data_IF_724255299573
#
_entry.id   IF_724255299573
#
_cell.length_a   1.000
_cell.length_b   1.000
_cell.length_c   1.000
_cell.angle_alpha   90.00
_cell.angle_beta   90.00
_cell.angle_gamma   90.00
#
_symmetry.space_group_name_H-M   'P 1'
#
loop_
_entity.id
_entity.type
_entity.pdbx_description
1 polymer ?
#
# COMPACT_ATOMS: atom_id res chain seq x y z
N UNK A 1 -25.61 26.45 10.07
CA UNK A 1 -24.18 25.77 10.47
C UNK A 1 -24.15 24.94 9.64
N UNK A 2 -24.52 24.32 8.49
CA UNK A 2 -24.74 22.68 7.67
C UNK A 2 -24.02 23.19 6.60
N UNK A 3 -23.20 24.33 5.87
CA UNK A 3 -22.78 24.31 4.78
C UNK A 3 -21.40 23.95 4.53
N UNK A 4 -20.70 23.75 5.97
CA UNK A 4 -18.97 23.27 5.98
C UNK A 4 -19.14 22.17 5.83
N UNK A 5 -20.19 21.03 6.15
CA UNK A 5 -20.46 19.69 6.20
C UNK A 5 -20.48 19.02 5.21
N UNK A 6 -21.10 19.81 4.02
CA UNK A 6 -21.33 19.23 2.48
C UNK A 6 -19.98 19.48 1.63
N UNK A 7 -18.97 20.30 2.34
CA UNK A 7 -17.73 20.10 1.31
C UNK A 7 -16.31 19.25 1.76
N UNK A 8 -16.70 18.25 2.49
CA UNK A 8 -15.88 17.67 3.55
C UNK A 8 -15.52 16.39 2.73
N UNK A 9 -16.10 15.83 1.98
CA UNK A 9 -16.27 14.36 1.44
C UNK A 9 -16.34 13.97 0.06
N UNK A 10 -15.25 14.50 -1.21
CA UNK A 10 -15.12 13.74 -2.22
C UNK A 10 -13.94 12.77 -2.15
N UNK A 11 -13.93 12.35 -1.17
CA UNK A 11 -12.88 10.94 -1.32
C UNK A 11 -13.15 9.67 -0.62
N UNK A 12 -14.16 9.59 0.18
CA UNK A 12 -14.66 8.55 0.78
C UNK A 12 -15.62 7.29 -0.68
N UNK A 13 -16.03 8.11 -1.96
CA UNK A 13 -16.60 7.35 -2.95
C UNK A 13 -15.79 6.98 -3.99
N UNK A 14 -14.53 7.31 -4.39
CA UNK A 14 -13.74 6.71 -5.23
C UNK A 14 -13.15 5.57 -4.81
N UNK A 15 -12.79 4.81 -3.99
CA UNK A 15 -13.06 3.29 -3.93
C UNK A 15 -13.23 2.35 -4.53
N UNK A 16 -15.01 3.01 -4.18
CA UNK A 16 -15.97 1.94 -4.84
C UNK A 16 -15.59 1.74 -6.53
N UNK A 17 -15.66 2.85 -7.17
CA UNK A 17 -15.16 2.45 -8.45
C UNK A 17 -13.39 2.19 -8.91
N UNK A 18 -12.56 2.16 -8.09
CA UNK A 18 -11.83 1.59 -8.38
C UNK A 18 -11.80 0.09 -8.14
N UNK A 19 -12.09 -0.85 -7.16
CA UNK A 19 -12.58 -1.89 -6.86
C UNK A 19 -12.93 -2.43 -8.41
N UNK A 20 -14.30 -2.04 -8.72
CA UNK A 20 -14.75 -2.51 -9.86
C UNK A 20 -13.87 -2.44 -11.34
N UNK A 21 -12.79 -1.42 -11.42
CA UNK A 21 -11.87 -1.05 -12.16
C UNK A 21 -10.85 -2.46 -12.40
N UNK A 22 -10.41 -2.69 -11.08
CA UNK A 22 -9.65 -3.16 -10.68
C UNK A 22 -9.96 -5.06 -11.31
N UNK A 23 -11.09 -4.77 -10.58
CA UNK A 23 -11.14 -6.58 -11.21
C UNK A 23 -11.28 -7.34 -12.33
N UNK A 24 -11.54 -6.21 -13.56
CA UNK A 24 -11.83 -6.02 -15.09
C UNK A 24 -10.43 -6.11 -15.23
N UNK A 25 -9.69 -5.18 -14.58
CA UNK A 25 -7.74 -5.57 -14.82
C UNK A 25 -7.10 -7.03 -14.18
N UNK A 26 -7.53 -7.60 -13.31
CA UNK A 26 -7.14 -8.19 -12.71
C UNK A 26 -7.47 -9.44 -13.47
N UNK A 27 -8.23 -9.80 -14.60
CA UNK A 27 -8.21 -10.75 -15.70
C UNK A 27 -8.27 -10.13 -17.25
N UNK A 28 -7.28 -9.32 -16.95
CA UNK A 28 -7.15 -8.45 -18.22
C UNK A 28 -5.46 -9.19 -18.53
N UNK A 29 -5.39 -10.22 -19.33
CA UNK A 29 -4.02 -10.60 -19.94
C UNK A 29 -3.47 -9.40 -20.88
N UNK A 30 -2.30 -8.74 -20.31
CA UNK A 30 -1.61 -8.09 -21.42
C UNK A 30 -0.70 -9.02 -22.53
N UNK A 31 -0.79 -8.71 -23.86
CA UNK A 31 -0.11 -9.54 -24.74
C UNK A 31 1.28 -9.17 -24.94
N UNK A 32 2.24 -9.89 -25.00
CA UNK A 32 3.59 -9.97 -24.86
C UNK A 32 4.32 -9.26 -25.69
N UNK A 33 3.63 -9.14 -26.79
CA UNK A 33 4.36 -8.37 -27.91
C UNK A 33 4.50 -7.05 -27.53
N UNK A 34 3.66 -6.16 -26.89
CA UNK A 34 4.09 -4.81 -26.78
C UNK A 34 5.22 -4.35 -25.58
N UNK A 35 5.66 -5.37 -25.20
CA UNK A 35 6.81 -5.21 -24.15
C UNK A 35 8.42 -5.24 -24.92
N UNK A 36 8.18 -5.73 -26.28
CA UNK A 36 9.04 -6.26 -26.59
C UNK A 36 9.75 -5.07 -28.07
N UNK A 37 8.96 -3.64 -28.22
CA UNK A 37 9.10 -2.88 -28.97
C UNK A 37 10.21 -1.64 -28.38
N UNK A 38 10.43 -2.04 -26.39
CA UNK A 38 10.93 -1.24 -25.78
C UNK A 38 12.62 -1.72 -25.46
N UNK A 39 13.21 -3.34 -26.12
CA UNK A 39 13.85 -4.14 -25.17
C UNK A 39 15.34 -3.99 -26.03
N UNK A 40 15.31 -2.94 -27.30
CA UNK A 40 16.16 -2.81 -28.50
C UNK A 40 17.62 -2.05 -28.29
N UNK A 41 18.03 -1.05 -26.94
CA UNK A 41 18.79 0.05 -26.37
C UNK A 41 19.71 -0.87 -25.77
N UNK A 42 20.25 -1.44 -25.49
CA UNK A 42 21.90 -2.42 -24.77
C UNK A 42 22.50 -0.81 -24.12
N UNK A 43 21.82 -0.18 -23.65
CA UNK A 43 22.77 1.36 -23.24
C UNK A 43 22.00 2.13 -22.17
N UNK A 44 21.59 1.71 -21.28
CA UNK A 44 20.89 2.68 -19.90
C UNK A 44 19.34 2.78 -20.23
N UNK A 45 18.76 1.62 -19.47
CA UNK A 45 17.11 1.18 -19.32
C UNK A 45 16.83 2.24 -18.40
N UNK A 46 16.75 3.17 -18.32
CA UNK A 46 15.77 4.32 -17.70
C UNK A 46 14.50 4.21 -17.70
N UNK A 47 13.87 3.24 -16.46
CA UNK A 47 12.32 2.89 -16.23
C UNK A 47 11.99 4.00 -16.10
N UNK A 48 10.56 4.22 -17.08
CA UNK A 48 9.64 5.26 -16.64
C UNK A 48 9.35 5.28 -15.35
N UNK A 49 9.58 6.69 -14.97
CA UNK A 49 9.13 6.86 -13.15
C UNK A 49 7.33 7.19 -13.53
N UNK A 50 6.70 5.94 -12.98
CA UNK A 50 5.32 6.04 -13.35
C UNK A 50 4.56 5.77 -11.77
N UNK A 51 5.38 5.71 -10.84
CA UNK A 51 4.60 5.48 -9.39
C UNK A 51 4.58 7.08 -8.87
N UNK A 52 3.58 7.08 -8.47
CA UNK A 52 3.05 8.20 -7.95
C UNK A 52 3.12 7.87 -6.45
N UNK A 53 2.94 8.68 -5.52
CA UNK A 53 3.49 8.75 -3.78
C UNK A 53 2.46 7.46 -2.98
N UNK A 54 0.99 7.63 -3.65
CA UNK A 54 0.76 6.45 -2.92
C UNK A 54 0.94 5.41 -3.72
N UNK A 55 1.13 4.73 -4.91
CA UNK A 55 2.00 3.76 -5.18
C UNK A 55 3.08 3.53 -4.53
N UNK A 56 4.12 4.16 -3.90
CA UNK A 56 5.27 4.23 -3.23
C UNK A 56 4.87 3.77 -1.62
N UNK A 57 3.92 4.44 -1.21
CA UNK A 57 3.34 3.91 -0.03
C UNK A 57 2.91 2.67 0.32
N UNK A 58 1.81 2.41 -0.70
CA UNK A 58 1.63 1.00 -0.93
C UNK A 58 2.26 0.23 -0.68
N UNK A 59 3.33 0.12 -1.95
CA UNK A 59 4.65 -0.96 -1.81
C UNK A 59 5.45 -0.96 -0.66
N UNK A 60 5.80 0.38 0.16
CA UNK A 60 6.65 -0.37 1.35
C UNK A 60 5.51 -0.58 2.20
N UNK A 61 3.87 -0.17 2.51
CA UNK A 61 3.18 -0.64 3.55
C UNK A 61 3.01 -2.61 3.56
N UNK A 62 2.61 -2.77 1.90
CA UNK A 62 3.00 -4.29 1.80
C UNK A 62 4.44 -4.86 1.47
N UNK A 63 4.97 -4.62 1.99
CA UNK A 63 6.44 -5.27 1.77
C UNK A 63 6.37 -5.63 3.40
N UNK A 64 6.34 -4.62 4.27
CA UNK A 64 6.03 -4.37 6.19
C UNK A 64 5.15 -5.52 6.29
N UNK A 65 3.79 -5.36 5.96
CA UNK A 65 3.10 -6.21 6.60
C UNK A 65 2.50 -7.27 5.39
N UNK A 66 3.50 -8.43 5.90
CA UNK A 66 3.54 -9.73 5.75
C UNK A 66 3.20 -10.55 6.07
N UNK A 67 3.07 -11.89 5.93
CA UNK A 67 2.73 -13.04 7.12
C UNK A 67 3.44 -12.92 8.50
N UNK A 68 4.62 -12.60 8.37
CA UNK A 68 5.22 -12.50 10.16
C UNK A 68 4.66 -11.53 10.64
N UNK A 69 4.45 -10.54 10.10
CA UNK A 69 3.92 -9.57 11.13
C UNK A 69 2.53 -9.83 12.03
N UNK A 70 1.57 -10.76 11.43
CA UNK A 70 0.28 -11.49 11.88
C UNK A 70 0.56 -12.25 12.75
N UNK A 71 1.97 -13.08 12.67
CA UNK A 71 2.15 -13.77 13.97
C UNK A 71 3.20 -13.59 14.99
N UNK A 72 3.85 -12.53 14.80
CA UNK A 72 4.66 -11.68 15.52
C UNK A 72 3.77 -11.07 16.54
N UNK A 73 2.74 -10.37 16.24
CA UNK A 73 1.75 -9.51 17.03
C UNK A 73 0.90 -10.25 17.68
N UNK A 74 0.61 -11.82 17.44
CA UNK A 74 0.22 -12.98 17.91
C UNK A 74 1.57 -13.64 19.42
N UNK A 75 2.06 -13.58 18.85
CA UNK A 75 3.27 -14.01 19.76
C UNK A 75 3.35 -13.06 20.84
N UNK A 76 3.68 -11.70 20.59
CA UNK A 76 3.92 -10.53 21.30
C UNK A 76 2.65 -10.65 22.29
N UNK A 77 1.14 -10.57 21.97
CA UNK A 77 0.05 -10.41 22.77
C UNK A 77 0.17 -11.11 23.66
N UNK A 78 0.77 -12.69 23.50
CA UNK A 78 0.74 -14.14 24.22
C UNK A 78 1.70 -13.75 25.65
N UNK A 79 2.97 -13.84 24.83
CA UNK A 79 4.19 -13.99 25.51
C UNK A 79 4.79 -12.83 26.41
N UNK A 80 4.10 -11.29 26.26
CA UNK A 80 5.11 -10.37 26.41
C UNK A 80 3.95 -9.06 27.31
N UNK A 81 3.05 -8.67 26.16
CA UNK A 81 2.22 -7.60 26.24
C UNK A 81 0.91 -8.16 27.03
N UNK A 82 0.19 -9.05 26.45
CA UNK A 82 -0.96 -9.96 27.01
C UNK A 82 -2.07 -8.48 26.22
N UNK A 83 -2.99 -8.13 27.11
CA UNK A 83 -3.94 -7.01 26.13
C UNK A 83 -3.63 -5.08 25.87
N UNK A 84 -2.01 -5.31 26.72
CA UNK A 84 -1.14 -3.99 26.36
C UNK A 84 -0.26 -4.21 25.06
N UNK A 85 -0.19 -5.18 24.41
CA UNK A 85 0.47 -4.85 23.08
C UNK A 85 -0.17 -3.96 22.04
N UNK A 86 -1.29 -3.36 21.71
CA UNK A 86 -1.48 -2.44 21.23
C UNK A 86 -0.41 -1.01 21.70
N UNK A 87 -0.48 -0.30 23.33
CA UNK A 87 0.33 0.71 23.74
C UNK A 87 1.81 0.02 23.13
N UNK A 88 2.17 -1.04 23.03
CA UNK A 88 3.37 -1.41 22.83
C UNK A 88 4.02 -1.32 21.51
N UNK A 89 2.81 -1.35 20.43
CA UNK A 89 3.19 -1.35 19.20
C UNK A 89 2.92 0.47 18.46
N UNK A 90 2.17 1.24 19.52
CA UNK A 90 2.42 2.42 19.32
C UNK A 90 3.30 3.57 19.57
N UNK A 91 4.42 2.95 20.53
CA UNK A 91 5.79 3.39 21.12
C UNK A 91 6.44 2.67 20.44
N UNK A 92 6.56 1.49 19.64
CA UNK A 92 7.04 1.42 18.69
C UNK A 92 7.17 2.14 17.45
N UNK A 93 5.77 2.31 17.05
CA UNK A 93 5.55 3.12 15.84
C UNK A 93 6.64 4.74 15.97
N UNK A 94 5.89 5.28 17.29
CA UNK A 94 6.24 6.54 17.34
C UNK A 94 8.32 6.24 17.55
N UNK A 95 9.26 5.54 17.61
CA UNK A 95 9.99 5.31 17.43
C UNK A 95 10.49 5.10 16.28
N UNK A 96 9.99 4.71 15.43
CA UNK A 96 10.26 4.11 14.11
C UNK A 96 10.15 4.96 13.61
N UNK A 97 9.07 6.17 13.62
CA UNK A 97 9.37 7.57 12.88
C UNK A 97 10.40 9.15 13.24
N UNK A 98 10.99 8.61 14.46
CA UNK A 98 12.02 9.18 14.91
C UNK A 98 13.02 8.95 14.45
N UNK A 99 13.50 7.98 14.01
CA UNK A 99 14.55 7.02 13.70
C UNK A 99 15.32 7.67 12.44
#
# INVERSE_FOLDING_TARGET
>A
MSAVFAKLDPRRIEWESSWYGLHSRILRTKPVDSMQEGSDDLHGTRLARVLTAVDLVSLGVGSCVGTGMYVVAGLVAKEMAGPGVILSFIIAAVASILS
#
